data_IF_531726884813
#
_entry.id   IF_531726884813
#
_cell.length_a   1.000
_cell.length_b   1.000
_cell.length_c   1.000
_cell.angle_alpha   90.00
_cell.angle_beta   90.00
_cell.angle_gamma   90.00
#
_symmetry.space_group_name_H-M   'P 1'
#
loop_
_entity.id
_entity.type
_entity.pdbx_description
1 polymer ?
#
# COMPACT_ATOMS: atom_id res chain seq x y z
N UNK A 1 -3.90 2.35 -2.35
CA UNK A 1 -4.13 3.45 -1.60
C UNK A 1 -3.34 4.05 -0.61
N UNK A 2 -2.15 5.00 -1.19
CA UNK A 2 -1.15 5.22 -0.32
C UNK A 2 -1.86 6.22 0.66
N UNK A 3 -2.23 6.07 1.82
CA UNK A 3 -2.78 6.93 3.18
C UNK A 3 -1.30 7.98 3.44
N UNK A 4 -1.24 8.72 3.21
CA UNK A 4 0.12 9.86 3.56
C UNK A 4 -0.56 10.72 4.65
N UNK A 5 0.15 9.80 6.17
CA UNK A 5 -0.27 10.42 7.21
C UNK A 5 0.64 11.55 7.06
N UNK A 6 0.18 12.94 7.59
CA UNK A 6 0.71 13.96 7.83
C UNK A 6 1.09 14.62 9.86
N UNK A 7 1.93 14.55 9.92
CA UNK A 7 2.11 15.02 11.40
C UNK A 7 2.63 16.52 11.37
N UNK A 8 1.59 17.25 11.91
CA UNK A 8 1.26 18.70 11.92
C UNK A 8 2.59 19.00 12.58
N UNK A 9 3.87 19.69 12.33
CA UNK A 9 4.33 20.50 13.24
C UNK A 9 4.18 21.94 13.79
N UNK A 10 3.15 21.27 15.02
CA UNK A 10 2.94 22.41 15.77
C UNK A 10 1.45 22.53 16.97
N UNK A 11 0.72 21.73 16.67
CA UNK A 11 0.10 21.60 17.82
C UNK A 11 0.14 20.17 18.83
N UNK A 12 0.38 20.97 20.31
CA UNK A 12 0.45 19.72 20.65
C UNK A 12 -0.99 19.09 21.45
N UNK A 13 -1.37 17.83 20.67
CA UNK A 13 -2.35 17.22 21.04
C UNK A 13 -2.07 16.41 22.28
N UNK A 14 -2.11 16.89 23.35
CA UNK A 14 -1.77 16.26 24.55
C UNK A 14 -3.04 15.35 24.89
N UNK A 15 -2.84 13.75 24.20
CA UNK A 15 -3.58 12.54 24.61
C UNK A 15 -2.69 12.03 25.60
N UNK A 16 -3.53 12.10 27.19
CA UNK A 16 -2.79 11.20 28.15
C UNK A 16 -2.89 9.26 27.75
N UNK A 17 -2.07 9.30 27.19
CA UNK A 17 -1.88 7.32 27.00
C UNK A 17 -1.23 7.18 28.29
N UNK A 18 -2.94 5.97 28.39
CA UNK A 18 -1.78 5.27 29.27
C UNK A 18 -1.46 3.78 29.10
N UNK A 19 0.29 3.29 29.29
CA UNK A 19 1.29 2.85 28.67
C UNK A 19 0.89 1.55 28.27
N UNK A 20 0.12 0.96 28.17
CA UNK A 20 0.04 -0.34 27.55
C UNK A 20 -0.83 -1.15 26.14
N UNK A 21 -1.26 0.16 25.89
CA UNK A 21 -2.26 -0.30 24.25
C UNK A 21 -1.78 0.38 23.13
N UNK A 22 -0.60 0.75 23.08
CA UNK A 22 -0.30 1.72 22.09
C UNK A 22 0.81 0.95 21.18
N UNK A 23 0.44 -0.58 21.24
CA UNK A 23 1.15 -1.62 20.02
C UNK A 23 0.25 -1.71 18.32
N UNK A 24 -0.42 -0.49 18.27
CA UNK A 24 -1.10 -1.22 17.09
C UNK A 24 -1.39 0.15 16.17
N UNK A 25 -0.62 0.90 15.94
CA UNK A 25 -0.96 1.96 15.08
C UNK A 25 0.04 2.52 13.92
N UNK A 26 0.01 1.96 12.99
CA UNK A 26 0.31 2.30 11.31
C UNK A 26 1.18 1.11 10.77
N UNK A 27 0.38 0.80 9.30
CA UNK A 27 0.91 0.50 7.89
C UNK A 27 -0.27 0.48 7.30
N UNK A 28 -0.19 1.14 6.37
CA UNK A 28 -0.72 0.93 5.39
C UNK A 28 0.51 1.45 4.47
N UNK A 29 1.82 0.94 4.13
CA UNK A 29 2.21 1.38 2.68
C UNK A 29 2.98 -0.36 2.37
N UNK A 30 2.20 -0.81 1.16
CA UNK A 30 2.97 -1.77 0.19
C UNK A 30 3.84 -2.70 0.17
N UNK A 31 3.14 -3.61 -0.13
CA UNK A 31 4.60 -4.94 -0.71
C UNK A 31 5.18 -4.18 -0.77
N UNK A 32 6.39 -4.38 -0.28
CA UNK A 32 8.07 -4.30 -0.80
C UNK A 32 8.46 -5.24 0.91
N UNK A 33 9.12 -6.03 -0.07
CA UNK A 33 9.97 -7.22 1.17
C UNK A 33 11.49 -6.40 1.82
N UNK A 34 12.15 -7.17 2.90
CA UNK A 34 12.82 -6.67 3.38
C UNK A 34 13.02 -6.46 4.53
N UNK A 35 13.40 -6.73 6.21
CA UNK A 35 14.28 -7.64 6.38
C UNK A 35 15.36 -6.66 7.33
N UNK A 36 15.68 -7.87 8.76
CA UNK A 36 16.49 -7.85 9.61
C UNK A 36 16.14 -7.99 11.05
N UNK A 37 16.79 -9.00 11.90
CA UNK A 37 17.30 -9.71 12.09
C UNK A 37 17.83 -9.66 13.56
N UNK A 38 17.20 -11.03 14.32
CA UNK A 38 17.99 -11.21 15.78
C UNK A 38 19.46 -9.90 16.22
N UNK A 39 19.12 -10.40 17.62
CA UNK A 39 20.14 -10.49 18.92
C UNK A 39 19.64 -10.61 19.77
N UNK A 40 19.66 -11.81 20.56
CA UNK A 40 19.98 -12.84 21.73
C UNK A 40 20.25 -11.69 23.03
N UNK A 41 20.18 -12.05 24.13
CA UNK A 41 19.71 -13.07 25.13
C UNK A 41 19.29 -12.78 26.21
N UNK A 42 18.55 -13.90 27.12
CA UNK A 42 18.86 -13.95 28.44
C UNK A 42 18.43 -13.38 29.59
N UNK A 43 17.12 -13.81 30.38
CA UNK A 43 17.22 -14.01 31.89
C UNK A 43 17.09 -13.02 32.69
N UNK A 44 16.23 -13.32 33.22
CA UNK A 44 15.70 -13.84 34.87
C UNK A 44 14.43 -13.54 35.53
N UNK A 45 14.33 -14.47 36.12
CA UNK A 45 12.96 -14.53 37.30
C UNK A 45 12.74 -13.38 38.30
N UNK A 46 11.60 -12.76 38.36
CA UNK A 46 11.10 -13.46 39.86
C UNK A 46 10.04 -12.90 40.21
N UNK A 47 8.69 -13.48 40.59
CA UNK A 47 7.69 -12.85 40.99
C UNK A 47 7.33 -12.23 42.22
N UNK A 48 6.44 -11.12 41.90
CA UNK A 48 5.32 -11.41 43.18
C UNK A 48 4.31 -10.65 42.98
N UNK A 49 3.12 -11.10 43.67
CA UNK A 49 1.90 -11.57 43.82
C UNK A 49 1.30 -10.02 45.06
N UNK A 50 0.23 -9.30 44.73
CA UNK A 50 -0.80 -8.50 45.59
C UNK A 50 -1.88 -7.74 45.08
N UNK A 51 -2.81 -7.91 46.24
CA UNK A 51 -4.19 -8.36 45.66
C UNK A 51 -4.46 -6.74 45.97
N UNK A 52 -6.34 -6.58 44.97
CA UNK A 52 -6.96 -6.30 45.14
C UNK A 52 -7.18 -4.49 46.09
N UNK A 53 -7.82 -3.53 45.17
CA UNK A 53 -8.98 -2.70 45.49
C UNK A 53 -9.90 -1.43 44.71
N UNK A 54 -11.04 -2.05 44.88
CA UNK A 54 -12.07 -1.85 43.74
C UNK A 54 -12.02 -0.16 44.29
N UNK A 55 -12.27 0.71 43.23
CA UNK A 55 -13.24 2.19 43.75
C UNK A 55 -13.72 1.96 42.18
N UNK A 56 -15.38 2.30 42.32
CA UNK A 56 -16.11 2.48 41.34
C UNK A 56 -16.26 4.39 41.43
N UNK A 57 -15.47 5.19 40.06
CA UNK A 57 -16.22 6.40 40.16
C UNK A 57 -16.76 6.75 39.05
N UNK A 58 -18.12 7.12 38.65
CA UNK A 58 -19.01 8.23 37.77
C UNK A 58 -17.81 8.47 36.24
N UNK A 59 -18.50 8.09 35.87
CA UNK A 59 -18.08 8.35 34.29
C UNK A 59 -17.92 10.30 33.95
N UNK A 60 -17.62 11.02 33.29
CA UNK A 60 -17.79 12.37 33.06
C UNK A 60 -18.42 12.47 31.73
N UNK A 61 -19.40 13.13 31.82
CA UNK A 61 -19.55 13.85 30.61
C UNK A 61 -19.19 13.89 29.08
N UNK A 62 -19.60 13.39 27.85
CA UNK A 62 -18.94 13.44 26.83
C UNK A 62 -19.04 14.94 26.41
N UNK A 63 -18.08 15.27 26.29
CA UNK A 63 -18.35 17.29 25.86
C UNK A 63 -18.04 16.83 24.69
N UNK A 64 -19.22 17.43 23.41
CA UNK A 64 -18.97 17.08 22.11
C UNK A 64 -18.18 18.04 21.81
N UNK A 65 -17.26 17.61 20.59
CA UNK A 65 -16.27 18.47 20.61
C UNK A 65 -17.17 19.33 19.33
N UNK A 66 -16.15 20.66 19.25
CA UNK A 66 -16.93 21.85 17.78
C UNK A 66 -16.54 21.28 16.77
N UNK A 67 -17.67 21.07 16.31
CA UNK A 67 -17.75 21.29 15.01
C UNK A 67 -17.08 21.97 13.74
N UNK A 68 -16.02 21.41 13.56
CA UNK A 68 -15.22 22.30 12.62
C UNK A 68 -15.91 22.87 10.94
N UNK A 69 -16.13 24.59 10.89
CA UNK A 69 -16.62 24.72 9.61
C UNK A 69 -15.95 24.20 8.66
N UNK A 70 -16.17 23.64 7.82
CA UNK A 70 -16.17 23.43 6.52
C UNK A 70 -15.23 24.39 5.24
N UNK A 71 -14.23 24.73 5.88
CA UNK A 71 -13.31 25.70 4.65
C UNK A 71 -12.83 24.94 3.54
N UNK A 72 -13.67 24.99 2.58
CA UNK A 72 -13.52 24.34 1.06
C UNK A 72 -12.24 25.02 -0.06
N UNK A 73 -11.34 25.78 0.93
CA UNK A 73 -9.67 26.00 0.78
C UNK A 73 -9.34 24.65 0.21
N UNK A 74 -7.92 24.62 -0.42
CA UNK A 74 -7.32 23.52 -0.92
C UNK A 74 -6.34 23.27 0.29
N UNK A 75 -6.00 22.39 0.79
CA UNK A 75 -4.84 22.22 1.68
C UNK A 75 -3.19 23.19 1.15
N UNK A 76 -2.83 23.82 2.02
CA UNK A 76 -1.67 24.31 1.80
C UNK A 76 -0.68 23.49 2.88
N UNK A 77 0.63 23.89 2.36
CA UNK A 77 1.86 23.18 2.24
C UNK A 77 3.06 22.16 1.91
N UNK A 78 3.88 21.77 2.08
CA UNK A 78 4.68 20.75 1.43
C UNK A 78 5.17 19.52 2.43
N UNK A 79 4.97 18.27 2.39
CA UNK A 79 5.01 17.31 2.94
C UNK A 79 6.35 17.09 1.81
N UNK A 80 7.67 16.77 3.03
CA UNK A 80 9.21 16.89 2.16
C UNK A 80 9.32 15.26 3.12
N UNK A 81 9.27 13.67 2.17
CA UNK A 81 10.05 12.89 2.29
C UNK A 81 11.27 12.94 1.30
N UNK A 82 12.06 12.21 2.52
CA UNK A 82 13.66 11.46 2.12
C UNK A 82 13.58 9.80 1.35
N UNK A 83 13.94 9.74 0.20
CA UNK A 83 14.27 8.19 -0.60
C UNK A 83 15.66 8.54 -0.76
N UNK A 84 16.10 6.90 -1.34
CA UNK A 84 17.42 6.98 -1.07
C UNK A 84 17.66 6.60 -2.67
N UNK A 85 16.90 6.51 -3.58
CA UNK A 85 17.04 6.08 -5.17
C UNK A 85 16.16 6.84 -6.04
N UNK A 86 16.68 7.48 -7.48
CA UNK A 86 15.72 7.61 -8.07
C UNK A 86 14.73 6.65 -8.68
N UNK A 87 13.51 6.67 -9.02
CA UNK A 87 12.69 6.01 -9.51
C UNK A 87 12.95 5.31 -10.54
N UNK A 88 12.66 4.09 -11.19
CA UNK A 88 13.75 3.45 -12.34
C UNK A 88 12.77 3.81 -13.28
N UNK A 89 11.40 3.92 -13.12
CA UNK A 89 10.17 4.35 -14.45
C UNK A 89 8.79 4.84 -13.79
N UNK A 90 8.28 5.08 -14.55
CA UNK A 90 6.63 5.70 -14.64
C UNK A 90 6.09 4.95 -14.72
N UNK A 91 6.41 4.19 -15.85
CA UNK A 91 5.80 2.88 -16.38
C UNK A 91 5.38 1.59 -15.70
N UNK A 92 3.68 1.92 -15.22
CA UNK A 92 3.31 0.27 -14.33
C UNK A 92 3.28 -0.94 -15.07
N UNK A 93 3.45 -0.66 -15.94
CA UNK A 93 3.57 -2.35 -17.48
C UNK A 93 5.01 -2.82 -17.04
N UNK A 94 5.89 -1.86 -16.94
CA UNK A 94 7.32 -1.83 -17.27
C UNK A 94 7.81 -2.67 -15.48
N UNK A 95 7.07 -1.80 -14.74
CA UNK A 95 7.26 -2.27 -13.12
C UNK A 95 7.17 -3.26 -12.95
N UNK A 96 5.62 -3.94 -13.19
CA UNK A 96 5.47 -5.27 -12.72
C UNK A 96 6.03 -6.35 -13.58
N UNK A 97 6.65 -6.25 -14.89
CA UNK A 97 7.13 -6.83 -16.06
C UNK A 97 8.77 -7.20 -15.69
N UNK A 98 9.48 -5.81 -15.47
CA UNK A 98 11.01 -5.89 -15.16
C UNK A 98 12.16 -4.99 -14.46
N UNK A 99 11.18 -3.86 -14.04
CA UNK A 99 11.64 -2.63 -13.68
C UNK A 99 11.52 -2.54 -11.79
N UNK A 100 11.15 -3.78 -11.12
CA UNK A 100 10.56 -3.96 -9.97
C UNK A 100 10.91 -3.35 -8.67
N UNK A 101 11.06 -2.23 -8.42
CA UNK A 101 11.78 -1.51 -7.28
C UNK A 101 10.99 -0.52 -6.43
N UNK A 102 11.26 -0.55 -5.10
CA UNK A 102 10.03 0.58 -3.85
C UNK A 102 9.48 1.91 -4.60
N UNK A 103 10.94 2.25 -4.90
CA UNK A 103 10.90 3.78 -5.46
C UNK A 103 9.48 4.70 -6.27
N UNK A 104 10.33 3.50 -7.58
CA UNK A 104 9.36 3.87 -8.75
C UNK A 104 7.62 3.49 -8.54
N UNK A 105 7.36 2.70 -7.67
CA UNK A 105 6.29 1.81 -7.15
C UNK A 105 5.46 3.39 -6.46
N UNK A 106 6.20 4.03 -5.58
CA UNK A 106 5.93 4.96 -4.79
C UNK A 106 5.58 6.51 -5.65
N UNK A 107 6.22 6.33 -6.89
CA UNK A 107 6.53 7.67 -7.57
C UNK A 107 4.76 7.75 -8.75
N UNK A 108 4.27 6.11 -8.98
CA UNK A 108 3.31 6.11 -9.88
C UNK A 108 2.01 5.33 -8.94
N UNK A 109 2.09 5.56 -7.42
CA UNK A 109 1.24 5.86 -6.26
C UNK A 109 -0.40 6.42 -7.39
N UNK A 110 -1.12 5.05 -7.26
CA UNK A 110 -2.51 5.96 -8.14
C UNK A 110 -2.89 5.68 -9.55
N UNK A 111 -1.64 5.16 -10.30
CA UNK A 111 -1.79 4.73 -11.42
C UNK A 111 -2.44 3.55 -11.81
N UNK A 112 -2.67 2.80 -11.18
CA UNK A 112 -3.75 1.95 -10.88
C UNK A 112 -4.85 1.89 -9.82
N UNK A 113 -5.95 1.12 -10.38
CA UNK A 113 -7.01 0.81 -8.77
C UNK A 113 -6.96 -0.90 -8.92
N UNK A 114 -7.90 -1.41 -7.74
CA UNK A 114 -7.76 -2.92 -7.78
C UNK A 114 -9.45 -3.29 -6.86
N UNK A 115 -9.38 -4.09 -7.06
CA UNK A 115 -11.25 -4.10 -6.89
C UNK A 115 -11.10 -4.14 -5.11
N UNK A 116 -9.98 -5.01 -4.46
CA UNK A 116 -9.52 -5.09 -2.94
C UNK A 116 -8.10 -4.39 -3.30
N UNK A 117 -8.17 -4.15 -1.36
CA UNK A 117 -6.88 -4.26 -0.75
C UNK A 117 -6.55 -4.66 0.24
N UNK A 118 -5.85 -4.90 0.62
CA UNK A 118 -5.20 -6.10 1.97
C UNK A 118 -5.14 -5.15 3.13
N UNK A 119 -5.87 -5.65 4.15
CA UNK A 119 -5.90 -4.55 5.28
C UNK A 119 -4.37 -5.38 6.44
N UNK A 120 -4.31 -4.86 7.01
CA UNK A 120 -3.26 -4.89 8.20
C UNK A 120 -4.13 -4.65 9.68
N UNK A 121 -3.53 -5.78 10.92
CA UNK A 121 -2.63 -6.91 10.48
C UNK A 121 -2.84 -8.17 10.10
N UNK A 122 -4.29 -8.21 9.91
CA UNK A 122 -4.83 -9.72 9.67
C UNK A 122 -4.92 -10.09 8.01
N UNK A 123 -4.40 -9.00 7.33
CA UNK A 123 -4.04 -9.53 5.83
C UNK A 123 -5.33 -10.29 5.21
N UNK A 124 -6.77 -9.66 5.68
CA UNK A 124 -7.76 -10.27 4.93
C UNK A 124 -8.17 -8.96 3.87
N UNK A 125 -9.02 -9.72 2.87
CA UNK A 125 -9.30 -8.80 1.63
C UNK A 125 -10.46 -7.30 2.72
N UNK A 126 -10.57 -6.47 1.88
CA UNK A 126 -11.09 -4.77 1.86
C UNK A 126 -11.37 -4.33 0.68
N UNK A 127 -12.75 -4.00 0.72
CA UNK A 127 -13.08 -3.29 -0.58
C UNK A 127 -11.68 -1.95 -1.08
N UNK A 128 -11.81 -1.99 -2.39
CA UNK A 128 -11.35 -0.72 -3.18
C UNK A 128 -11.86 0.09 -3.66
N UNK A 129 -11.95 -0.82 -5.12
CA UNK A 129 -13.18 -0.28 -5.98
C UNK A 129 -14.38 -1.30 -6.44
N UNK A 130 -14.44 -2.49 -4.90
CA UNK A 130 -15.71 -3.05 -4.98
C UNK A 130 -16.08 -2.22 -4.33
N UNK A 131 -17.99 -2.72 -4.28
CA UNK A 131 -18.62 -2.39 -3.19
C UNK A 131 -18.99 -2.94 -2.71
N UNK A 132 -18.87 -4.82 -2.17
CA UNK A 132 -19.23 -5.49 -1.47
C UNK A 132 -17.68 -6.03 -1.38
N UNK A 133 -17.90 -7.37 0.08
CA UNK A 133 -16.54 -7.97 0.16
C UNK A 133 -16.71 -9.19 -0.49
N UNK A 134 -16.16 -9.68 -1.86
CA UNK A 134 -16.84 -11.26 -2.10
C UNK A 134 -15.23 -12.25 -1.69
N UNK A 135 -15.72 -12.65 -0.81
CA UNK A 135 -14.15 -13.98 -0.20
C UNK A 135 -14.46 -15.08 -1.11
N UNK A 136 -15.68 -15.65 -2.05
CA UNK A 136 -15.91 -16.93 -1.81
C UNK A 136 -16.22 -17.21 -3.55
N UNK A 137 -15.78 -18.09 -4.37
CA UNK A 137 -16.08 -18.56 -6.15
C UNK A 137 -17.43 -18.72 -5.73
N UNK A 138 -17.75 -18.66 -6.52
CA UNK A 138 -18.94 -19.19 -7.68
C UNK A 138 -18.16 -20.68 -8.59
N UNK A 139 -18.67 -21.97 -7.80
CA UNK A 139 -18.66 -22.89 -9.12
C UNK A 139 -19.70 -23.60 -10.20
N UNK A 140 -19.37 -23.16 -11.21
CA UNK A 140 -19.72 -23.19 -12.10
C UNK A 140 -20.51 -24.42 -12.85
N UNK A 141 -20.32 -25.53 -12.14
CA UNK A 141 -20.74 -26.89 -12.50
C UNK A 141 -19.72 -27.67 -13.62
N UNK A 142 -18.74 -26.84 -14.27
CA UNK A 142 -17.97 -27.28 -15.41
C UNK A 142 -16.84 -27.45 -15.00
N UNK A 143 -16.30 -27.33 -13.90
CA UNK A 143 -15.16 -27.41 -13.34
C UNK A 143 -14.34 -25.89 -13.75
N UNK A 144 -14.95 -25.14 -13.89
CA UNK A 144 -14.09 -23.39 -13.64
C UNK A 144 -15.16 -23.02 -12.15
N UNK A 145 -14.06 -21.68 -12.19
CA UNK A 145 -14.69 -21.27 -10.23
C UNK A 145 -15.21 -19.42 -11.40
N UNK A 146 -15.79 -18.72 -10.38
CA UNK A 146 -15.78 -17.44 -11.06
C UNK A 146 -16.03 -16.61 -9.71
N UNK A 147 -15.71 -15.13 -10.05
CA UNK A 147 -16.23 -14.16 -9.03
C UNK A 147 -16.63 -12.76 -9.68
N UNK A 148 -17.86 -12.47 -9.39
CA UNK A 148 -18.41 -11.25 -9.95
C UNK A 148 -18.43 -10.12 -8.61
N UNK A 149 -17.88 -9.10 -9.62
CA UNK A 149 -17.88 -8.08 -8.58
C UNK A 149 -18.34 -6.97 -8.92
N UNK A 150 -18.61 -6.17 -8.08
CA UNK A 150 -19.58 -5.15 -8.88
C UNK A 150 -18.94 -4.17 -8.20
N UNK A 151 -18.20 -2.92 -8.83
CA UNK A 151 -17.51 -1.65 -8.52
C UNK A 151 -18.31 -0.59 -8.47
N UNK A 152 -17.65 0.41 -8.10
CA UNK A 152 -18.06 1.55 -7.59
C UNK A 152 -18.47 2.47 -8.90
N UNK A 153 -19.60 3.04 -9.36
CA UNK A 153 -20.09 4.10 -10.13
C UNK A 153 -19.44 5.08 -10.16
N UNK A 154 -19.10 6.15 -10.93
CA UNK A 154 -18.86 7.69 -11.23
C UNK A 154 -17.66 8.08 -10.63
N UNK A 155 -16.57 6.71 -10.52
CA UNK A 155 -15.01 6.75 -10.41
C UNK A 155 -14.50 7.33 -11.15
N UNK A 156 -13.73 8.45 -11.75
CA UNK A 156 -12.86 8.82 -13.05
C UNK A 156 -11.37 8.98 -12.50
N UNK A 157 -10.68 8.47 -13.44
CA UNK A 157 -9.33 9.01 -13.78
C UNK A 157 -9.12 10.50 -13.68
N UNK A 158 -8.10 10.88 -13.38
CA UNK A 158 -7.10 12.54 -13.49
C UNK A 158 -7.24 13.38 -14.83
N UNK A 159 -8.10 11.99 -15.61
CA UNK A 159 -8.14 13.41 -17.00
C UNK A 159 -9.60 13.10 -17.66
N UNK A 160 -10.39 12.77 -16.58
CA UNK A 160 -12.07 12.73 -16.84
C UNK A 160 -12.83 11.35 -17.20
N UNK A 161 -11.90 10.67 -17.75
CA UNK A 161 -12.06 9.05 -18.33
C UNK A 161 -12.80 8.39 -16.86
N UNK A 162 -14.16 7.96 -17.36
CA UNK A 162 -14.68 7.09 -16.04
C UNK A 162 -13.98 5.65 -16.03
N UNK A 163 -13.41 5.25 -14.57
CA UNK A 163 -13.40 3.83 -14.06
C UNK A 163 -14.08 3.16 -14.08
N UNK A 164 -14.09 1.86 -14.99
CA UNK A 164 -15.07 0.95 -15.28
C UNK A 164 -14.36 -0.64 -15.32
N UNK A 165 -15.16 -1.42 -15.19
CA UNK A 165 -14.80 -2.81 -15.83
C UNK A 165 -14.18 -3.18 -16.74
N UNK A 166 -14.22 -1.84 -17.87
CA UNK A 166 -12.56 -2.84 -19.29
C UNK A 166 -11.77 -2.27 -19.02
N UNK A 167 -11.25 -1.44 -17.90
CA UNK A 167 -9.77 -1.19 -17.02
C UNK A 167 -9.45 -2.47 -17.02
N UNK A 168 -9.75 -3.44 -15.78
CA UNK A 168 -9.95 -4.93 -15.95
C UNK A 168 -9.70 -5.55 -17.07
N UNK A 169 -10.44 -5.66 -17.80
CA UNK A 169 -10.88 -6.78 -19.42
C UNK A 169 -9.28 -6.32 -19.93
N UNK A 170 -9.19 -4.99 -20.25
CA UNK A 170 -7.67 -4.23 -20.91
C UNK A 170 -6.86 -4.86 -20.32
N UNK A 171 -6.44 -4.29 -18.96
CA UNK A 171 -4.80 -4.77 -17.99
C UNK A 171 -4.30 -6.81 -18.56
N UNK A 172 -5.91 -7.33 -18.25
CA UNK A 172 -5.75 -8.71 -18.26
C UNK A 172 -5.43 -9.16 -19.65
N UNK A 173 -6.12 -8.49 -20.65
CA UNK A 173 -5.79 -8.87 -21.80
C UNK A 173 -4.07 -8.69 -22.18
N UNK A 174 -4.19 -7.07 -21.97
CA UNK A 174 -2.64 -6.55 -22.21
C UNK A 174 -1.27 -7.57 -21.71
N UNK A 175 -1.70 -7.81 -20.13
CA UNK A 175 -0.49 -8.81 -19.19
C UNK A 175 -0.75 -9.89 -20.26
N UNK A 176 -1.65 -10.90 -20.89
CA UNK A 176 -1.90 -12.23 -21.36
C UNK A 176 -1.59 -12.17 -23.11
N UNK A 177 -1.80 -11.11 -23.76
CA UNK A 177 -1.73 -11.00 -25.37
C UNK A 177 -0.32 -10.60 -25.87
N UNK A 178 0.55 -9.66 -24.84
CA UNK A 178 1.80 -9.28 -24.76
C UNK A 178 2.96 -10.25 -24.20
N UNK A 179 2.96 -11.31 -23.60
CA UNK A 179 3.51 -12.18 -22.90
C UNK A 179 3.96 -11.23 -22.03
N UNK A 180 3.35 -10.66 -20.95
CA UNK A 180 4.21 -9.97 -20.15
C UNK A 180 4.72 -10.75 -18.78
N UNK A 181 5.81 -10.49 -18.71
CA UNK A 181 6.33 -11.27 -17.25
C UNK A 181 6.08 -11.09 -15.50
N UNK A 182 7.57 -11.23 -15.22
CA UNK A 182 7.45 -10.80 -13.92
C UNK A 182 6.34 -11.45 -13.00
N UNK A 183 5.86 -10.09 -12.16
CA UNK A 183 4.69 -9.69 -10.98
C UNK A 183 3.43 -10.17 -11.97
N UNK A 184 3.28 -9.63 -13.36
CA UNK A 184 2.24 -9.94 -13.66
C UNK A 184 1.68 -11.08 -13.86
N UNK A 185 2.41 -12.25 -14.00
CA UNK A 185 2.16 -13.73 -14.01
C UNK A 185 2.00 -13.88 -12.67
N UNK A 186 2.04 -13.41 -11.75
CA UNK A 186 1.65 -13.63 -10.31
C UNK A 186 -0.15 -13.32 -10.00
N UNK A 187 0.03 -12.23 -10.78
CA UNK A 187 -1.34 -11.20 -10.41
C UNK A 187 -2.84 -12.39 -11.17
N UNK A 188 -1.89 -12.11 -12.36
CA UNK A 188 -3.11 -13.00 -13.69
C UNK A 188 -2.49 -13.77 -14.25
N UNK A 189 -1.96 -14.96 -13.39
CA UNK A 189 -1.61 -16.26 -13.79
C UNK A 189 -2.34 -16.66 -14.76
N UNK A 190 -1.63 -16.47 -16.40
CA UNK A 190 -2.48 -16.64 -17.65
C UNK A 190 -2.18 -17.60 -18.81
N UNK A 191 -0.36 -17.75 -17.99
CA UNK A 191 0.28 -18.75 -18.91
C UNK A 191 0.47 -20.07 -18.42
N UNK A 192 -0.82 -21.03 -17.66
CA UNK A 192 -0.51 -21.81 -17.38
C UNK A 192 -1.60 -23.24 -17.87
N UNK A 193 -1.45 -24.73 -17.55
CA UNK A 193 -2.20 -25.27 -18.35
C UNK A 193 -3.04 -25.49 -17.01
N UNK A 194 -2.50 -25.35 -15.93
CA UNK A 194 -3.32 -26.05 -14.71
C UNK A 194 -3.33 -24.56 -13.28
N UNK A 195 -4.06 -24.04 -12.63
CA UNK A 195 -4.57 -22.92 -11.93
C UNK A 195 -4.45 -21.73 -12.40
N UNK A 196 -5.14 -21.72 -13.33
CA UNK A 196 -5.25 -20.12 -14.53
C UNK A 196 -6.37 -19.36 -14.06
N UNK A 197 -6.24 -18.40 -14.22
CA UNK A 197 -6.98 -16.99 -14.66
C UNK A 197 -7.38 -17.56 -16.29
N UNK A 198 -8.64 -18.11 -16.46
CA UNK A 198 -8.99 -18.20 -17.31
C UNK A 198 -10.02 -16.96 -18.30
N UNK A 199 -10.49 -15.65 -17.71
CA UNK A 199 -10.87 -14.54 -18.30
C UNK A 199 -11.26 -13.98 -17.90
N UNK A 200 -11.40 -12.49 -18.07
CA UNK A 200 -11.88 -11.37 -17.27
C UNK A 200 -13.05 -10.61 -18.43
N UNK A 201 -13.97 -10.39 -17.70
CA UNK A 201 -15.22 -10.04 -18.88
C UNK A 201 -15.71 -8.58 -17.88
N UNK A 202 -16.48 -8.06 -18.25
CA UNK A 202 -16.98 -6.83 -17.60
C UNK A 202 -18.73 -7.52 -18.37
N UNK A 203 -19.21 -7.95 -17.10
CA UNK A 203 -20.48 -7.79 -17.41
C UNK A 203 -21.62 -6.57 -17.80
N UNK A 204 -21.10 -5.21 -17.37
CA UNK A 204 -21.60 -3.94 -17.22
C UNK A 204 -20.72 -3.19 -16.97
N UNK A 205 -20.84 -1.73 -17.26
CA UNK A 205 -19.73 -0.91 -17.17
C UNK A 205 -19.19 -1.08 -15.44
N UNK A 206 -19.74 -1.61 -14.82
CA UNK A 206 -19.63 -1.44 -13.26
C UNK A 206 -19.55 -3.25 -12.80
N UNK A 207 -19.24 -4.09 -13.39
CA UNK A 207 -19.52 -5.32 -13.22
C UNK A 207 -18.19 -6.66 -13.69
N UNK A 208 -17.00 -6.89 -13.09
CA UNK A 208 -15.81 -7.02 -13.20
C UNK A 208 -16.58 -8.64 -12.80
N UNK A 209 -16.11 -9.91 -13.44
CA UNK A 209 -16.16 -11.33 -13.65
C UNK A 209 -15.08 -11.93 -14.49
N UNK A 210 -14.38 -12.60 -13.22
CA UNK A 210 -12.97 -12.99 -13.52
C UNK A 210 -13.74 -14.89 -12.98
N UNK A 211 -12.91 -15.24 -14.38
CA UNK A 211 -12.88 -16.87 -13.99
C UNK A 211 -11.89 -17.60 -13.79
N UNK A 212 -11.85 -19.01 -13.37
CA UNK A 212 -10.74 -19.91 -12.94
C UNK A 212 -10.98 -21.11 -13.57
N UNK A 213 -9.85 -21.99 -14.20
CA UNK A 213 -10.01 -23.37 -14.47
C UNK A 213 -10.05 -24.06 -13.19
N UNK A 214 -10.25 -23.79 -11.47
CA UNK A 214 -9.85 -24.24 -10.35
C UNK A 214 -10.33 -23.22 -9.47
N UNK A 215 -10.31 -23.50 -8.00
CA UNK A 215 -10.96 -22.84 -7.25
C UNK A 215 -9.67 -22.24 -6.34
N UNK A 216 -9.24 -21.02 -6.85
CA UNK A 216 -8.17 -19.97 -6.71
C UNK A 216 -7.45 -19.68 -5.18
N UNK A 217 -8.54 -20.20 -4.37
CA UNK A 217 -8.50 -19.74 -2.94
C UNK A 217 -7.61 -18.58 -2.60
N UNK A 218 -6.79 -18.46 -1.83
CA UNK A 218 -5.67 -17.41 -0.91
C UNK A 218 -5.02 -16.99 -2.10
N UNK A 219 -4.13 -18.05 -2.82
CA UNK A 219 -3.07 -17.56 -3.64
C UNK A 219 -3.50 -17.13 -5.24
N UNK A 220 -4.45 -17.45 -5.88
CA UNK A 220 -5.26 -17.28 -7.01
C UNK A 220 -6.32 -15.99 -6.71
N UNK A 221 -6.72 -15.82 -5.73
CA UNK A 221 -7.84 -15.14 -5.52
C UNK A 221 -7.53 -14.24 -4.36
N UNK A 222 -7.19 -13.61 -3.26
CA UNK A 222 -6.77 -12.79 -2.36
C UNK A 222 -5.67 -12.17 -2.25
N UNK A 223 -4.58 -13.38 -2.48
CA UNK A 223 -3.16 -12.38 -3.07
C UNK A 223 -2.64 -12.53 -4.49
N UNK A 224 -4.04 -12.56 -5.34
CA UNK A 224 -3.66 -12.59 -6.70
C UNK A 224 -4.88 -11.27 -7.54
N UNK A 225 -5.63 -12.04 -7.99
CA UNK A 225 -6.56 -11.07 -9.11
C UNK A 225 -7.24 -10.24 -8.30
N UNK A 226 -7.85 -11.03 -7.07
CA UNK A 226 -8.38 -9.70 -5.80
C UNK A 226 -7.94 -8.58 -5.69
N UNK A 227 -6.44 -8.41 -5.65
CA UNK A 227 -5.80 -7.15 -5.86
C UNK A 227 -4.49 -6.83 -7.18
N UNK A 228 -4.90 -7.21 -7.87
CA UNK A 228 -4.39 -7.20 -9.02
C UNK A 228 -4.58 -5.48 -9.85
N UNK A 229 -3.93 -4.64 -10.42
CA UNK A 229 -3.78 -3.67 -10.84
C UNK A 229 -4.73 -3.72 -11.73
N UNK A 230 -5.38 -2.90 -12.02
CA UNK A 230 -6.00 -2.23 -13.22
C UNK A 230 -5.85 -0.75 -13.70
N UNK A 231 -5.44 -0.94 -14.79
CA UNK A 231 -5.10 0.41 -15.33
C UNK A 231 -5.98 1.33 -16.59
N UNK A 232 -6.17 2.61 -16.67
CA UNK A 232 -6.91 3.45 -17.29
C UNK A 232 -6.60 2.36 -18.66
N UNK A 233 -7.85 2.15 -19.72
CA UNK A 233 -7.59 1.87 -20.66
C UNK A 233 -7.18 3.13 -21.75
N UNK A 234 -8.35 3.98 -21.83
CA UNK A 234 -8.27 5.00 -22.45
C UNK A 234 -7.48 5.45 -22.76
N UNK A 235 -5.87 5.36 -21.99
CA UNK A 235 -4.97 6.32 -22.04
C UNK A 235 -3.71 4.88 -22.79
N UNK A 236 -3.69 3.73 -22.37
CA UNK A 236 -3.10 2.71 -22.34
C UNK A 236 -3.09 1.39 -23.80
N UNK A 237 -4.39 2.11 -24.14
CA UNK A 237 -4.62 1.45 -25.66
C UNK A 237 -4.27 1.66 -26.94
N UNK A 238 -3.90 3.05 -26.78
CA UNK A 238 -3.10 3.00 -27.89
C UNK A 238 -1.42 2.65 -28.05
N UNK A 239 -0.88 2.12 -26.62
CA UNK A 239 0.17 1.71 -26.76
C UNK A 239 0.65 0.46 -26.51
N UNK A 240 -0.42 -0.61 -26.80
CA UNK A 240 -0.83 -1.42 -26.31
C UNK A 240 -0.62 -2.50 -27.82
N UNK A 241 0.42 -2.10 -28.72
CA UNK A 241 0.62 -2.52 -29.95
C UNK A 241 1.62 -4.32 -29.93
N UNK A 242 2.80 -3.65 -28.91
CA UNK A 242 3.47 -4.99 -28.39
C UNK A 242 4.10 -4.72 -27.77
N UNK A 243 4.62 -5.59 -26.72
CA UNK A 243 5.58 -5.54 -25.53
C UNK A 243 6.63 -4.42 -25.67
N UNK A 244 7.36 -3.94 -26.80
CA UNK A 244 8.36 -3.16 -26.79
C UNK A 244 7.40 -2.29 -26.83
N UNK A 245 6.82 -1.71 -27.63
CA UNK A 245 6.31 0.09 -27.48
C UNK A 245 5.67 0.11 -26.33
N UNK A 246 4.87 -1.00 -25.62
CA UNK A 246 4.19 -0.73 -24.24
C UNK A 246 4.93 -0.18 -23.33
N UNK A 247 6.28 -1.09 -23.08
CA UNK A 247 7.63 -1.09 -22.04
C UNK A 247 7.94 -0.20 -22.52
N UNK A 248 8.41 0.77 -23.59
CA UNK A 248 8.89 2.14 -24.03
C UNK A 248 8.10 3.16 -23.37
N UNK A 249 6.87 3.20 -23.85
CA UNK A 249 6.27 4.43 -23.05
C UNK A 249 6.58 4.85 -21.72
N UNK A 250 7.22 6.56 -21.67
CA UNK A 250 7.42 7.04 -20.18
C UNK A 250 6.25 6.55 -18.89
N UNK A 251 5.17 6.58 -18.96
CA UNK A 251 3.87 6.59 -18.38
C UNK A 251 3.85 7.74 -17.07
N UNK A 252 4.63 9.06 -17.10
CA UNK A 252 4.75 9.85 -16.72
C UNK A 252 3.80 10.86 -16.83
N UNK A 253 2.87 10.52 -18.20
CA UNK A 253 1.48 11.14 -18.15
C UNK A 253 0.21 10.20 -17.85
N UNK A 254 0.46 9.10 -17.76
CA UNK A 254 -0.45 8.50 -17.24
C UNK A 254 -1.68 8.64 -16.07
N UNK A 255 -3.04 8.68 -16.31
CA UNK A 255 -3.75 9.55 -15.60
C UNK A 255 -3.95 8.27 -13.98
N UNK A 256 -4.16 9.19 -13.13
CA UNK A 256 -4.11 8.52 -12.04
C UNK A 256 -5.65 8.46 -11.06
N UNK A 257 -5.79 7.71 -10.21
CA UNK A 257 -6.74 7.22 -9.20
C UNK A 257 -6.58 7.81 -8.10
N UNK A 258 -6.28 8.86 -7.90
CA UNK A 258 -5.63 9.63 -6.51
C UNK A 258 -6.08 11.12 -6.72
N UNK A 259 -5.74 11.53 -5.07
CA UNK A 259 -6.00 13.06 -4.55
C UNK A 259 -4.47 13.81 -4.88
N UNK A 260 -3.45 13.18 -5.84
CA UNK A 260 -2.23 13.93 -5.99
C UNK A 260 -1.52 13.17 -7.33
N UNK A 261 -1.51 14.49 -8.37
CA UNK A 261 -1.29 14.39 -9.67
C UNK A 261 0.07 14.57 -9.82
N UNK A 262 0.87 13.73 -10.37
CA UNK A 262 2.04 14.15 -10.64
C UNK A 262 2.32 14.80 -11.18
N UNK A 263 4.20 16.29 -10.76
CA UNK A 263 3.90 17.52 -11.06
C UNK A 263 4.97 17.57 -11.87
N UNK A 264 6.28 17.38 -10.94
CA UNK A 264 7.48 17.79 -11.37
C UNK A 264 8.25 16.91 -11.33
N UNK A 265 9.57 16.40 -12.06
CA UNK A 265 11.22 15.52 -11.93
C UNK A 265 12.08 16.36 -12.17
N UNK A 266 12.75 16.15 -10.87
CA UNK A 266 14.16 16.84 -11.42
C UNK A 266 15.18 16.00 -11.08
N UNK A 267 15.22 14.49 -12.16
CA UNK A 267 16.27 13.36 -11.93
C UNK A 267 17.60 13.96 -10.89
N UNK A 268 17.62 12.83 -9.93
CA UNK A 268 18.58 12.81 -8.80
C UNK A 268 18.64 13.86 -7.99
N UNK A 269 17.43 14.70 -7.91
CA UNK A 269 17.46 16.09 -6.92
C UNK A 269 15.79 15.70 -6.23
N UNK A 270 14.38 15.48 -6.92
CA UNK A 270 13.60 15.26 -6.32
C UNK A 270 12.42 15.12 -7.36
N UNK A 271 11.53 14.52 -7.18
CA UNK A 271 9.75 14.61 -7.82
C UNK A 271 8.66 15.06 -6.69
N UNK A 272 7.94 15.90 -7.80
CA UNK A 272 7.00 16.08 -6.09
C UNK A 272 5.31 15.80 -7.19
N UNK A 273 4.23 15.53 -5.99
CA UNK A 273 3.38 15.60 -6.74
C UNK A 273 2.16 16.30 -6.25
N UNK A 274 1.43 17.33 -6.86
CA UNK A 274 0.53 18.34 -6.37
C UNK A 274 -1.01 17.71 -6.08
N UNK A 275 -1.93 18.45 -4.95
CA UNK A 275 -2.97 18.13 -4.70
C UNK A 275 -3.84 18.53 -6.20
N UNK A 276 -5.26 17.78 -6.61
CA UNK A 276 -5.87 18.25 -7.46
C UNK A 276 -7.21 18.36 -6.56
N UNK A 277 -7.84 19.55 -6.63
CA UNK A 277 -9.00 19.71 -6.28
C UNK A 277 -10.42 19.23 -7.12
N UNK A 278 -10.03 18.46 -8.03
CA UNK A 278 -11.18 17.80 -8.95
C UNK A 278 -11.04 16.38 -8.68
N UNK A 279 -10.17 15.80 -7.90
CA UNK A 279 -10.40 14.43 -7.87
C UNK A 279 -11.10 13.98 -6.76
N UNK A 280 -11.76 12.75 -6.66
CA UNK A 280 -12.79 12.54 -5.97
C UNK A 280 -12.37 11.18 -4.52
N UNK A 281 -11.65 11.37 -4.61
CA UNK A 281 -10.42 10.39 -3.71
C UNK A 281 -10.61 10.78 -2.28
N UNK A 282 -11.00 11.86 -1.71
CA UNK A 282 -10.95 12.17 -0.55
C UNK A 282 -12.01 12.41 0.49
N UNK A 283 -11.73 13.13 1.70
CA UNK A 283 -12.18 13.25 2.94
C UNK A 283 -12.70 12.15 3.74
N UNK A 284 -14.09 12.69 4.08
CA UNK A 284 -14.39 11.47 5.20
C UNK A 284 -13.06 10.69 6.08
N UNK A 285 -13.55 9.96 6.81
CA UNK A 285 -13.25 9.62 7.97
C UNK A 285 -12.87 7.68 8.00
N UNK A 286 -11.70 7.40 8.19
CA UNK A 286 -11.51 5.95 7.94
C UNK A 286 -11.19 5.10 9.55
N UNK A 287 -11.97 4.25 10.36
CA UNK A 287 -11.88 3.65 11.47
C UNK A 287 -11.54 2.21 11.67
N UNK A 288 -10.11 1.79 11.91
CA UNK A 288 -9.47 0.29 11.70
C UNK A 288 -10.01 -0.15 13.46
N UNK A 289 -10.77 -1.21 13.20
CA UNK A 289 -10.98 -2.41 14.87
C UNK A 289 -9.60 -3.47 15.16
N UNK A 290 -9.56 -3.47 15.66
CA UNK A 290 -8.15 -4.43 16.29
C UNK A 290 -8.65 -6.10 16.37
N UNK A 291 -9.61 -6.32 15.54
CA UNK A 291 -9.95 -7.20 14.97
C UNK A 291 -9.60 -7.41 14.00
N UNK A 292 -9.33 -6.64 13.01
CA UNK A 292 -9.55 -6.33 11.68
C UNK A 292 -10.75 -6.05 10.55
N UNK A 293 -11.49 -5.59 11.33
CA UNK A 293 -12.29 -4.88 10.96
C UNK A 293 -12.41 -3.51 10.36
N UNK A 294 -12.74 -2.89 9.50
CA UNK A 294 -12.56 -1.59 8.82
C UNK A 294 -14.33 -1.01 8.32
N UNK A 295 -14.51 0.08 9.06
CA UNK A 295 -15.23 0.86 8.77
C UNK A 295 -15.01 2.50 7.79
N UNK A 296 -15.52 3.26 6.59
CA UNK A 296 -14.72 4.42 6.43
C UNK A 296 -16.04 4.60 5.71
N UNK A 297 -15.74 6.10 5.29
CA UNK A 297 -16.41 7.06 4.54
C UNK A 297 -15.57 7.83 4.06
N UNK A 298 -15.92 8.37 2.70
CA UNK A 298 -15.30 9.38 1.59
C UNK A 298 -16.28 10.02 1.02
N UNK A 299 -16.35 11.52 1.72
CA UNK A 299 -16.84 12.12 0.74
C UNK A 299 -16.02 13.35 1.15
N UNK A 300 -15.74 13.95 -0.56
CA UNK A 300 -15.21 15.73 -0.86
C UNK A 300 -15.94 16.37 -1.32
N UNK A 301 -16.97 15.84 -1.43
CA UNK A 301 -18.13 17.20 -2.35
C UNK A 301 -18.54 17.12 -3.65
N UNK A 302 -17.23 16.26 -3.96
CA UNK A 302 -17.33 16.13 -5.60
C UNK A 302 -18.36 15.23 -6.16
N UNK A 303 -17.77 14.23 -5.96
CA UNK A 303 -18.82 13.08 -6.10
C UNK A 303 -19.44 12.31 -5.04
N UNK A 304 -20.64 11.46 -5.63
CA UNK A 304 -21.47 10.81 -4.16
C UNK A 304 -20.17 10.09 -3.20
N UNK A 305 -20.74 10.19 -1.40
CA UNK A 305 -19.85 10.03 -0.81
C UNK A 305 -20.42 8.64 -0.80
N UNK A 306 -19.10 7.84 -0.75
CA UNK A 306 -19.35 6.49 -0.09
C UNK A 306 -19.03 5.99 1.42
N UNK A 307 -19.31 4.87 1.46
CA UNK A 307 -19.19 4.12 2.98
C UNK A 307 -19.25 2.66 3.06
N UNK A 308 -18.79 2.16 3.52
CA UNK A 308 -18.40 0.41 4.03
C UNK A 308 -17.91 0.35 4.84
N UNK A 309 -18.61 -0.81 5.60
CA UNK A 309 -18.45 -1.28 7.13
C UNK A 309 -17.92 -3.07 6.35
N UNK A 310 -16.36 -3.73 6.85
CA UNK A 310 -15.93 -4.49 6.32
C UNK A 310 -15.59 -5.61 7.70
N UNK A 311 -15.38 -6.53 7.61
CA UNK A 311 -14.54 -7.41 8.72
C UNK A 311 -15.12 -7.59 9.89
N UNK A 312 -14.28 -8.12 11.02
CA UNK A 312 -14.77 -7.93 12.09
C UNK A 312 -14.89 -6.72 12.97
N UNK A 313 -16.09 -5.77 13.45
CA UNK A 313 -15.52 -4.43 13.66
C UNK A 313 -15.89 -4.37 15.32
N UNK A 314 -15.61 -5.44 16.05
CA UNK A 314 -15.19 -5.40 17.44
C UNK A 314 -13.84 -5.54 17.97
N UNK A 315 -13.53 -4.80 19.43
CA UNK A 315 -12.48 -4.79 20.07
C UNK A 315 -12.26 -3.16 19.64
N UNK A 316 -10.93 -2.66 20.15
CA UNK A 316 -10.09 -1.58 20.44
C UNK A 316 -10.63 -0.97 19.25
N UNK A 317 -10.98 0.75 18.76
CA UNK A 317 -10.88 1.02 17.33
C UNK A 317 -10.28 2.51 17.33
N UNK A 318 -9.85 2.66 16.29
CA UNK A 318 -8.96 4.28 15.94
C UNK A 318 -9.42 4.52 14.64
N UNK A 319 -10.09 6.32 15.04
CA UNK A 319 -10.83 6.37 13.72
C UNK A 319 -9.60 7.73 13.33
N UNK A 320 -9.45 8.40 12.00
CA UNK A 320 -8.75 9.23 11.46
C UNK A 320 -9.46 9.59 10.52
N UNK A 321 -9.07 11.18 10.27
CA UNK A 321 -9.82 11.88 9.01
C UNK A 321 -8.33 11.63 7.46
N UNK A 322 -9.73 11.28 6.64
CA UNK A 322 -8.75 11.03 5.26
C UNK A 322 -8.30 12.10 4.87
N UNK A 323 -7.32 12.73 4.18
CA UNK A 323 -7.03 13.58 3.57
C UNK A 323 -7.11 13.81 1.98
N UNK A 324 -6.97 14.85 1.34
CA UNK A 324 -5.54 15.40 1.98
C UNK A 324 -4.87 16.21 3.14
N UNK A 325 -4.15 16.52 3.48
CA UNK A 325 -3.95 17.48 4.81
C UNK A 325 -2.46 18.68 4.25
N UNK A 326 -1.78 18.36 3.27
CA UNK A 326 -0.77 19.05 2.13
C UNK A 326 -1.58 19.42 0.78
N UNK A 327 -0.95 20.86 0.10
CA UNK A 327 -1.12 20.84 -1.05
C UNK A 327 -0.12 20.38 -1.98
N UNK A 328 1.09 19.76 -1.46
CA UNK A 328 2.17 19.16 -2.15
C UNK A 328 3.16 18.37 -1.29
N UNK A 329 3.43 16.98 -1.95
CA UNK A 329 4.05 16.21 -1.33
C UNK A 329 5.80 15.96 -2.28
N UNK A 330 6.87 16.38 -1.07
CA UNK A 330 7.91 16.09 -2.02
C UNK A 330 9.26 14.94 -1.52
N UNK A 331 9.21 14.32 -2.87
CA UNK A 331 10.06 13.14 -2.68
C UNK A 331 11.63 14.12 -2.93
N UNK A 332 12.46 14.20 -1.99
CA UNK A 332 14.18 14.78 -2.35
C UNK A 332 14.51 13.25 -2.10
N UNK A 333 15.77 13.42 -3.15
CA UNK A 333 16.58 11.80 -3.07
C UNK A 333 17.69 12.35 -2.68
N UNK A 334 18.40 11.28 -1.95
CA UNK A 334 19.39 11.48 -1.35
C UNK A 334 20.30 10.12 -1.28
N UNK A 335 21.65 10.19 -2.21
CA UNK A 335 22.68 8.93 -1.74
C UNK A 335 22.92 8.01 -1.12
N UNK A 336 22.60 8.64 0.48
CA UNK A 336 22.91 7.79 1.44
C UNK A 336 21.89 8.05 2.52
N UNK A 337 21.71 6.97 4.03
CA UNK A 337 20.84 7.32 5.25
C UNK A 337 21.65 8.48 5.54
N UNK A 338 22.25 8.19 6.08
CA UNK A 338 23.06 9.31 6.90
C UNK A 338 22.83 10.79 6.44
N UNK A 339 23.22 11.29 4.95
CA UNK A 339 22.41 12.66 4.78
C UNK A 339 21.20 12.90 5.16
N UNK A 340 20.79 12.05 4.35
CA UNK A 340 18.84 12.05 4.69
C UNK A 340 18.78 12.29 6.05
N UNK A 341 18.83 11.28 7.08
CA UNK A 341 18.94 11.70 8.58
C UNK A 341 19.34 12.61 8.64
N UNK A 342 20.60 13.11 8.50
CA UNK A 342 20.86 14.92 8.80
C UNK A 342 20.03 15.65 7.93
N UNK A 343 19.24 15.48 6.89
CA UNK A 343 18.38 16.86 6.66
C UNK A 343 17.39 16.78 7.49
N UNK A 344 16.64 15.63 8.13
CA UNK A 344 15.58 15.09 9.14
C UNK A 344 15.96 15.84 10.39
N UNK A 345 17.30 15.80 10.84
CA UNK A 345 17.82 16.44 12.11
C UNK A 345 17.30 17.82 11.92
N UNK A 346 17.79 18.26 10.91
CA UNK A 346 18.05 20.22 10.32
C UNK A 346 16.33 19.96 10.57
N UNK A 347 14.99 19.86 9.97
CA UNK A 347 14.18 19.95 9.58
C UNK A 347 14.02 20.28 7.86
N UNK A 348 14.57 20.01 7.15
CA UNK A 348 14.48 20.13 5.82
C UNK A 348 14.30 19.27 5.11
N UNK A 349 13.80 18.03 5.45
CA UNK A 349 12.40 17.08 5.04
C UNK A 349 11.72 16.27 6.20
N UNK A 350 10.58 16.42 5.91
CA UNK A 350 9.65 15.93 7.67
C UNK A 350 9.90 14.29 7.87
N UNK A 351 9.41 13.26 7.15
CA UNK A 351 9.82 11.59 6.77
C UNK A 351 11.01 11.47 6.28
N UNK A 352 11.37 10.32 6.59
CA UNK A 352 12.80 8.83 5.91
C UNK A 352 11.93 8.47 5.77
N UNK A 353 11.74 7.72 4.60
CA UNK A 353 11.35 6.86 3.68
C UNK A 353 12.23 5.45 3.69
N UNK A 354 12.69 4.80 4.47
CA UNK A 354 13.59 3.37 4.54
C UNK A 354 13.09 2.48 4.79
N UNK A 355 12.56 1.58 3.18
CA UNK A 355 12.25 0.57 3.35
C UNK A 355 13.90 -0.75 4.19
N UNK A 356 14.96 -0.31 4.27
CA UNK A 356 16.26 -1.42 4.54
C UNK A 356 15.94 -1.06 6.30
N UNK A 357 15.24 -0.01 6.83
CA UNK A 357 15.03 -0.19 7.89
C UNK A 357 16.35 1.13 8.91
N UNK A 358 16.11 0.43 10.03
CA UNK A 358 17.24 2.15 10.37
C UNK A 358 18.32 0.98 11.97
N UNK A 359 19.13 1.30 11.44
CA UNK A 359 20.27 1.15 12.31
C UNK A 359 20.38 1.19 14.00
N UNK A 360 20.52 0.69 15.22
CA UNK A 360 20.35 1.11 16.27
C UNK A 360 20.50 2.12 16.85
N UNK A 361 21.67 2.52 16.36
CA UNK A 361 22.25 3.72 17.06
C UNK A 361 21.79 4.77 16.22
N UNK A 362 21.02 5.05 15.37
CA UNK A 362 20.26 6.32 14.34
C UNK A 362 19.09 5.91 15.19
N UNK A 363 18.29 4.98 15.45
CA UNK A 363 17.42 4.87 16.59
C UNK A 363 17.15 5.12 17.54
N UNK A 364 18.29 5.23 18.07
CA UNK A 364 18.55 5.85 19.61
C UNK A 364 18.94 7.03 19.74
N UNK A 365 19.29 7.66 18.37
CA UNK A 365 19.82 8.91 18.25
C UNK A 365 18.26 10.09 17.95
N UNK A 366 17.22 9.74 16.59
CA UNK A 366 16.56 9.91 16.61
C UNK A 366 15.09 9.87 17.59
N UNK A 367 15.08 9.24 18.16
CA UNK A 367 14.24 9.00 19.61
C UNK A 367 14.17 10.20 20.40
N UNK A 368 15.40 10.71 20.30
CA UNK A 368 15.69 11.69 21.46
C UNK A 368 15.28 13.54 21.58
N UNK A 369 15.17 13.43 19.36
CA UNK A 369 15.05 14.59 19.29
C UNK A 369 13.25 14.95 19.69
N UNK A 370 13.32 16.12 20.36
CA UNK A 370 12.34 16.51 20.63
C UNK A 370 10.87 16.65 19.11
N UNK A 371 9.73 16.03 19.78
CA UNK A 371 9.00 16.62 18.33
C UNK A 371 9.20 14.91 17.53
N UNK A 372 9.62 14.24 17.09
CA UNK A 372 10.43 13.04 16.40
C UNK A 372 9.55 11.66 17.18
N UNK A 373 8.96 11.01 16.40
CA UNK A 373 8.64 9.55 16.94
C UNK A 373 9.51 8.83 15.52
N UNK A 374 9.92 7.91 16.23
CA UNK A 374 10.40 6.15 15.41
C UNK A 374 9.70 5.54 15.00
N UNK A 375 8.69 5.23 14.08
CA UNK A 375 7.65 3.88 14.34
C UNK A 375 8.29 2.53 13.57
N UNK A 376 8.41 2.04 14.65
CA UNK A 376 9.12 0.41 14.16
C UNK A 376 7.95 -0.80 14.28
N UNK A 377 7.57 -1.60 12.65
CA UNK A 377 6.20 -2.35 12.68
C UNK A 377 7.64 -3.77 12.47
N UNK A 378 6.78 -4.69 13.00
CA UNK A 378 7.25 -5.85 12.49
C UNK A 378 7.05 -6.34 11.15
N UNK A 379 7.82 -6.92 10.09
CA UNK A 379 8.05 -7.32 8.85
C UNK A 379 7.62 -8.28 8.74
N UNK A 380 6.51 -8.73 8.13
CA UNK A 380 5.56 -10.43 7.74
C UNK A 380 6.46 -10.69 6.37
N UNK A 381 7.64 -9.91 6.28
CA UNK A 381 8.48 -10.59 5.47
C UNK A 381 9.11 -11.88 5.69
N UNK A 382 10.09 -12.89 4.92
CA UNK A 382 10.99 -13.55 5.21
C UNK A 382 12.36 -13.17 4.74
N UNK A 383 13.27 -13.65 5.55
CA UNK A 383 14.70 -12.98 4.26
C UNK A 383 15.16 -14.29 4.25
N UNK A 384 15.72 -14.23 3.04
CA UNK A 384 16.31 -15.90 2.66
C UNK A 384 17.74 -15.31 1.65
N UNK A 385 18.29 -16.28 1.09
CA UNK A 385 19.70 -15.96 0.62
C UNK A 385 19.07 -17.06 -0.60
N UNK A 386 19.16 -16.15 -2.11
CA UNK A 386 19.35 -16.92 -3.10
C UNK A 386 20.35 -17.24 -3.64
N UNK A 387 20.79 -18.20 -3.98
CA UNK A 387 22.15 -18.90 -4.40
C UNK A 387 21.58 -18.95 -6.11
N UNK A 388 22.59 -18.41 -7.08
CA UNK A 388 22.35 -18.72 -8.48
C UNK A 388 23.02 -20.33 -8.96
N UNK A 389 21.77 -21.03 -8.93
CA UNK A 389 22.44 -22.32 -8.98
C UNK A 389 23.04 -22.55 -10.49
N UNK A 390 23.33 -21.66 -11.54
CA UNK A 390 23.38 -21.81 -12.80
C UNK A 390 24.98 -21.63 -13.05
N UNK A 391 25.52 -20.48 -12.21
CA UNK A 391 27.12 -19.84 -12.49
C UNK A 391 27.67 -20.50 -11.05
N UNK A 392 29.41 -20.69 -11.42
CA UNK A 392 30.30 -20.91 -9.92
C UNK A 392 30.06 -19.61 -9.13
N UNK A 393 30.43 -19.37 -7.48
CA UNK A 393 30.13 -20.83 -6.85
C UNK A 393 29.17 -21.21 -6.43
N UNK A 394 27.78 -20.38 -6.78
CA UNK A 394 26.35 -20.76 -6.16
C UNK A 394 25.75 -22.15 -7.07
N UNK A 395 26.63 -22.56 -8.25
CA UNK A 395 26.48 -23.93 -8.90
C UNK A 395 26.48 -25.34 -8.12
N UNK A 396 27.91 -25.12 -7.16
CA UNK A 396 28.62 -25.84 -6.52
C UNK A 396 27.40 -26.31 -5.01
N UNK A 397 27.07 -27.35 -4.91
CA UNK A 397 26.34 -27.82 -3.81
C UNK A 397 27.62 -28.05 -2.66
N UNK A 398 28.31 -28.05 -2.15
CA UNK A 398 28.93 -28.08 -1.21
C UNK A 398 29.38 -26.45 -0.63
N UNK A 399 29.70 -25.79 -1.48
CA UNK A 399 29.72 -23.89 -1.59
C UNK A 399 28.67 -23.90 -0.72
N UNK A 400 27.13 -23.96 -1.20
CA UNK A 400 25.56 -23.76 -0.67
C UNK A 400 25.86 -24.27 0.66
N UNK A 401 25.96 -25.41 0.80
CA UNK A 401 26.15 -26.10 2.11
C UNK A 401 26.58 -25.38 3.54
N UNK A 402 28.04 -24.80 3.07
CA UNK A 402 29.12 -24.67 3.76
C UNK A 402 28.26 -23.10 4.42
N UNK A 403 27.93 -22.51 3.51
CA UNK A 403 27.18 -21.07 3.71
C UNK A 403 25.70 -21.32 4.62
N UNK A 404 25.10 -21.88 4.14
CA UNK A 404 23.64 -22.40 4.98
C UNK A 404 24.42 -22.80 6.42
N UNK A 405 25.64 -23.72 6.70
CA UNK A 405 25.68 -24.21 7.98
C UNK A 405 26.59 -22.96 8.56
N UNK A 406 27.44 -22.06 7.55
CA UNK A 406 28.02 -20.96 8.39
C UNK A 406 27.06 -19.83 9.43
N UNK A 407 26.05 -19.54 8.42
CA UNK A 407 24.59 -18.90 9.09
C UNK A 407 24.16 -19.13 10.46
N UNK A 408 24.18 -20.72 10.52
CA UNK A 408 23.34 -20.63 11.66
C UNK A 408 24.71 -21.05 12.61
N UNK A 409 25.65 -20.36 13.19
CA UNK A 409 26.68 -20.66 13.73
C UNK A 409 27.12 -19.01 14.37
N UNK A 410 26.42 -18.14 13.74
CA UNK A 410 25.98 -16.57 14.24
C UNK A 410 25.45 -16.07 14.62
#
# INVERSE_FOLDING_TARGET
>A
FMWIFCIQKGEKLSIKTNSRSWRFLMLFVVFAMVVVACGDTSDDAAEDVVEESSDTTAAPATTAAPAQEESSSAPDGVFKLAIFQDPATQNLFKWYDTDTDAYSLYQMTGQSVSLFGISYPNYTLIPSMATELIETSTDNGDGTFSYTVPIVEGYEWSDGNPITAQDWVFTYNTAKGLPLLGQWAAVWPSNCEVECVTNVEAIDDYTVKISFNYDPGLTGWQYGAAVAPALSKAYWEQFATSREDLLAVSGAEAPVASAFVYDKIEQGAFYTWSYDPDTMYFGGETTNYANGGVAFTQDNGVAPAISGEFGDLSGESFTYANGPFVGQVEFSIYNDQDSAYLAFENGDVDFVLNPSGVKRATYEKLSRIPGTEVISNFSNGMRYMAFNTRVFPGSNKAYRQAVGLSLIHI
#
